data_IF_710940214609
#
_entry.id   IF_710940214609
#
_cell.length_a   1.000
_cell.length_b   1.000
_cell.length_c   1.000
_cell.angle_alpha   90.00
_cell.angle_beta   90.00
_cell.angle_gamma   90.00
#
_symmetry.space_group_name_H-M   'P 1'
#
loop_
_entity.id
_entity.type
_entity.pdbx_description
1 polymer ?
#
# COMPACT_ATOMS: atom_id res chain seq x y z
N UNK A 1 -38.82 -9.33 47.70
CA UNK A 1 -39.63 -8.34 47.18
C UNK A 1 -39.74 -8.26 45.60
N UNK A 2 -40.43 -9.56 45.30
CA UNK A 2 -42.54 -9.26 44.96
C UNK A 2 -42.56 -8.34 43.70
N UNK A 3 -43.25 -8.73 42.71
CA UNK A 3 -43.78 -8.63 41.47
C UNK A 3 -44.13 -6.89 41.76
N UNK A 4 -44.24 -6.49 40.40
CA UNK A 4 -45.76 -5.69 39.67
C UNK A 4 -45.57 -5.72 38.65
N UNK A 5 -45.67 -6.48 37.62
CA UNK A 5 -47.49 -6.67 36.97
C UNK A 5 -48.04 -5.55 36.14
N UNK A 6 -47.95 -5.63 34.61
CA UNK A 6 -49.03 -4.81 33.96
C UNK A 6 -48.96 -4.50 32.31
N UNK A 7 -49.60 -5.74 31.73
CA UNK A 7 -50.27 -5.87 30.91
C UNK A 7 -51.27 -4.77 30.26
N UNK A 8 -52.02 -4.75 29.37
CA UNK A 8 -52.42 -5.68 28.40
C UNK A 8 -52.74 -4.84 26.83
N UNK A 9 -52.22 -5.22 25.63
CA UNK A 9 -53.21 -5.90 24.55
C UNK A 9 -54.61 -5.04 23.90
N UNK A 10 -54.44 -5.54 22.54
CA UNK A 10 -55.65 -4.76 21.30
C UNK A 10 -55.76 -3.35 20.83
N UNK A 11 -56.24 -3.03 19.74
CA UNK A 11 -56.91 -4.32 18.93
C UNK A 11 -56.41 -3.43 17.17
N UNK A 12 -56.42 -4.41 16.16
CA UNK A 12 -57.39 -5.27 15.44
C UNK A 12 -58.20 -3.73 14.60
N UNK A 13 -58.09 -3.40 13.44
CA UNK A 13 -59.08 -2.87 12.62
C UNK A 13 -58.44 -3.35 11.09
N UNK A 14 -59.22 -4.21 10.00
CA UNK A 14 -59.25 -3.51 8.51
C UNK A 14 -60.89 -3.28 8.56
N UNK A 15 -60.56 -2.66 7.84
CA UNK A 15 -61.91 -3.13 6.52
C UNK A 15 -61.38 -2.37 5.09
N UNK A 16 -62.26 -2.66 3.53
CA UNK A 16 -62.41 -3.17 2.95
C UNK A 16 -62.25 -3.17 1.73
N UNK A 17 -62.65 -4.41 0.85
CA UNK A 17 -62.46 -3.83 -0.25
C UNK A 17 -63.89 -3.15 -0.85
N UNK A 18 -64.26 -2.44 -2.35
CA UNK A 18 -64.86 -2.94 -3.40
C UNK A 18 -64.51 -2.99 -4.95
N UNK A 19 -64.57 -4.13 -5.57
CA UNK A 19 -65.71 -3.75 -7.19
C UNK A 19 -64.25 -3.35 -7.88
N UNK A 20 -63.99 -4.01 -8.68
CA UNK A 20 -64.32 -4.65 -9.98
C UNK A 20 -65.08 -3.26 -11.41
N UNK A 21 -63.92 -2.95 -12.15
CA UNK A 21 -63.75 -2.03 -13.38
C UNK A 21 -63.13 -2.71 -14.59
N UNK A 22 -64.09 -3.54 -15.22
CA UNK A 22 -63.39 -3.55 -16.49
C UNK A 22 -64.01 -2.64 -17.47
N UNK A 23 -63.17 -2.16 -18.23
CA UNK A 23 -62.83 -1.68 -19.52
C UNK A 23 -61.79 -2.20 -20.22
N UNK A 24 -62.82 -2.63 -21.20
CA UNK A 24 -62.22 -3.56 -22.57
C UNK A 24 -61.95 -1.68 -23.78
N UNK A 25 -60.64 -1.61 -23.97
CA UNK A 25 -60.60 -0.68 -25.27
C UNK A 25 -58.97 -0.93 -26.21
N UNK A 26 -59.55 -2.06 -27.07
CA UNK A 26 -58.89 -2.33 -28.00
C UNK A 26 -58.57 -0.96 -29.11
N UNK A 27 -57.26 -0.67 -29.02
CA UNK A 27 -56.68 0.32 -30.31
C UNK A 27 -55.35 0.19 -30.53
N UNK A 28 -55.25 -0.61 -31.50
CA UNK A 28 -53.89 -0.22 -32.26
C UNK A 28 -52.62 -0.22 -32.07
N UNK A 29 -52.15 -1.25 -32.33
CA UNK A 29 -50.29 -1.44 -32.42
C UNK A 29 -49.72 -0.20 -32.21
N UNK A 30 -48.67 -0.14 -31.96
CA UNK A 30 -46.96 -0.06 -32.33
C UNK A 30 -45.90 -0.39 -31.57
N UNK A 31 -44.71 -0.73 -32.19
CA UNK A 31 -43.68 -1.43 -31.96
C UNK A 31 -43.66 -2.00 -30.98
N UNK A 32 -43.27 -3.36 -31.33
CA UNK A 32 -41.99 -4.14 -30.59
C UNK A 32 -40.73 -3.00 -30.06
N UNK A 33 -40.38 -2.34 -28.44
CA UNK A 33 -39.62 -2.27 -28.27
C UNK A 33 -38.62 -3.55 -27.66
N UNK A 34 -37.94 -3.15 -28.30
CA UNK A 34 -36.89 -4.31 -28.18
C UNK A 34 -35.97 -3.70 -26.87
N UNK A 35 -36.16 -4.74 -25.82
CA UNK A 35 -35.86 -4.08 -24.65
C UNK A 35 -34.24 -4.19 -24.74
N UNK A 36 -33.76 -3.15 -24.99
CA UNK A 36 -32.40 -3.15 -24.55
C UNK A 36 -31.50 -3.59 -23.76
N UNK A 37 -30.47 -4.59 -23.83
CA UNK A 37 -30.03 -5.25 -22.94
C UNK A 37 -29.03 -4.19 -21.96
N UNK A 38 -29.47 -4.58 -20.68
CA UNK A 38 -28.78 -3.78 -19.32
C UNK A 38 -27.48 -3.30 -20.12
N UNK A 39 -27.19 -1.97 -20.33
CA UNK A 39 -25.33 -1.72 -20.86
C UNK A 39 -24.95 -1.90 -19.63
N UNK A 40 -23.71 -3.25 -19.77
CA UNK A 40 -22.88 -3.21 -18.55
C UNK A 40 -22.39 -2.16 -17.76
N UNK A 41 -23.66 -2.20 -16.58
CA UNK A 41 -22.68 -1.10 -15.60
C UNK A 41 -21.38 -1.00 -15.40
N UNK A 42 -20.60 -0.32 -15.57
CA UNK A 42 -18.79 0.07 -15.75
C UNK A 42 -18.46 -0.12 -14.02
N UNK A 43 -19.05 -1.17 -13.77
CA UNK A 43 -18.30 -1.39 -12.59
C UNK A 43 -16.66 -0.76 -12.69
N UNK A 44 -16.31 0.26 -12.30
CA UNK A 44 -14.96 0.08 -12.48
C UNK A 44 -14.53 -0.22 -11.24
N UNK A 45 -13.56 -1.51 -11.72
CA UNK A 45 -12.92 -2.05 -10.66
C UNK A 45 -12.49 -1.27 -9.82
N UNK A 46 -12.72 -1.59 -7.89
CA UNK A 46 -12.42 -1.56 -6.87
C UNK A 46 -10.66 -1.62 -7.41
N UNK A 47 -10.16 -1.93 -8.06
CA UNK A 47 -8.74 -2.06 -8.26
C UNK A 47 -8.23 -0.68 -9.42
N UNK A 48 -8.59 -0.21 -10.12
CA UNK A 48 -8.35 0.81 -11.04
C UNK A 48 -8.15 2.18 -10.66
N UNK A 49 -9.04 2.38 -9.41
CA UNK A 49 -9.12 3.75 -8.57
C UNK A 49 -7.67 3.28 -7.59
N UNK A 50 -7.76 2.38 -7.43
CA UNK A 50 -6.50 2.06 -6.14
C UNK A 50 -4.51 1.80 -7.09
N UNK A 51 -4.80 1.12 -8.36
CA UNK A 51 -3.53 1.46 -9.12
C UNK A 51 -3.51 3.06 -9.20
N UNK A 52 -4.63 3.86 -9.54
CA UNK A 52 -3.99 5.28 -10.06
C UNK A 52 -3.32 6.08 -8.94
N UNK A 53 -4.20 5.20 -7.30
CA UNK A 53 -3.40 6.24 -6.48
C UNK A 53 -2.01 5.71 -6.27
N UNK A 54 -1.72 4.64 -6.51
CA UNK A 54 -0.34 3.78 -6.36
C UNK A 54 1.14 4.88 -7.18
N UNK A 55 0.08 5.08 -8.96
CA UNK A 55 0.75 5.39 -9.43
C UNK A 55 0.94 7.36 -9.07
N UNK A 56 0.47 7.73 -8.75
CA UNK A 56 0.44 9.10 -8.15
C UNK A 56 1.44 8.98 -7.20
N UNK A 57 1.39 8.70 -6.01
CA UNK A 57 2.48 8.29 -5.46
C UNK A 57 3.87 8.34 -5.39
N UNK A 58 3.87 6.90 -6.72
CA UNK A 58 5.12 6.85 -7.20
C UNK A 58 5.44 7.98 -7.89
N UNK A 59 4.83 9.04 -8.48
CA UNK A 59 5.34 10.10 -9.00
C UNK A 59 5.70 11.03 -8.17
N UNK A 60 5.27 10.70 -6.92
CA UNK A 60 5.69 11.74 -6.18
C UNK A 60 7.17 11.52 -4.80
N UNK A 61 7.04 10.04 -5.17
CA UNK A 61 8.11 9.54 -4.49
C UNK A 61 9.44 9.53 -4.69
N UNK A 62 10.35 10.55 -4.11
CA UNK A 62 11.70 10.90 -4.52
C UNK A 62 12.88 9.62 -4.61
N UNK A 63 13.31 9.64 -5.96
CA UNK A 63 14.08 8.57 -5.90
C UNK A 63 16.17 9.41 -5.56
N UNK A 64 16.24 8.53 -4.70
CA UNK A 64 17.65 8.50 -4.37
C UNK A 64 18.82 7.79 -4.87
N UNK A 65 19.37 8.64 -5.89
CA UNK A 65 20.43 7.78 -6.79
C UNK A 65 21.96 7.57 -5.80
N UNK A 66 22.23 8.14 -4.48
CA UNK A 66 23.40 7.70 -3.77
C UNK A 66 22.76 6.59 -3.63
N UNK A 67 21.94 6.14 -3.10
CA UNK A 67 20.96 4.70 -2.63
C UNK A 67 20.45 3.47 -3.54
N UNK A 68 21.49 3.22 -4.60
CA UNK A 68 21.12 2.25 -6.07
C UNK A 68 21.35 1.31 -5.48
N UNK A 69 19.67 0.66 -6.11
CA UNK A 69 19.25 -0.94 -5.23
C UNK A 69 19.09 -0.29 -4.62
N UNK A 70 19.13 0.20 -3.12
CA UNK A 70 18.17 -0.06 -2.26
C UNK A 70 17.34 1.43 -1.77
N UNK A 71 16.82 1.56 -3.11
CA UNK A 71 16.39 3.12 -2.87
C UNK A 71 14.33 2.59 -2.93
N UNK A 72 14.29 2.97 -1.32
CA UNK A 72 12.58 3.00 -1.46
C UNK A 72 11.55 3.17 -2.66
N UNK A 73 11.83 4.47 -3.32
CA UNK A 73 11.50 4.54 -4.40
C UNK A 73 10.81 3.85 -5.48
N UNK A 74 12.05 3.14 -5.89
CA UNK A 74 12.65 2.30 -6.91
C UNK A 74 12.08 1.00 -6.11
N UNK A 75 12.05 0.54 -5.05
CA UNK A 75 11.39 -0.57 -4.48
C UNK A 75 9.90 -0.37 -5.12
N UNK A 76 9.07 0.26 -4.01
CA UNK A 76 7.71 0.66 -4.07
C UNK A 76 6.99 0.71 -5.41
N UNK A 77 7.89 1.23 -6.80
CA UNK A 77 7.60 1.03 -8.20
C UNK A 77 7.79 -0.08 -8.59
N UNK A 78 8.49 -0.87 -8.43
CA UNK A 78 8.75 -2.38 -8.56
C UNK A 78 7.77 -3.38 -8.30
N UNK A 79 7.39 -2.90 -6.74
CA UNK A 79 6.35 -3.59 -5.78
C UNK A 79 4.98 -3.53 -6.83
N UNK A 80 4.45 -1.86 -6.85
CA UNK A 80 3.29 -1.67 -7.95
C UNK A 80 3.43 -2.41 -8.87
N UNK A 81 4.45 -2.45 -9.55
CA UNK A 81 4.35 -3.32 -11.25
C UNK A 81 4.48 -4.79 -11.31
N UNK A 82 4.90 -5.19 -9.94
CA UNK A 82 4.71 -6.50 -9.38
C UNK A 82 2.70 -7.26 -9.54
N UNK A 83 3.03 -5.94 -8.08
CA UNK A 83 1.06 -6.33 -7.67
C UNK A 83 0.36 -6.02 -8.20
N UNK A 84 0.19 -4.81 -9.60
CA UNK A 84 -0.30 -4.67 -10.61
C UNK A 84 0.04 -4.59 -11.86
N UNK A 85 0.19 -6.28 -12.46
CA UNK A 85 0.86 -6.76 -13.13
C UNK A 85 -0.22 -6.34 -14.77
N UNK A 86 -1.36 -6.96 -14.10
CA UNK A 86 -2.72 -6.21 -15.11
C UNK A 86 -3.39 -4.56 -15.13
N UNK A 87 -2.55 -3.95 -14.44
CA UNK A 87 -2.93 -2.76 -14.27
C UNK A 87 -4.28 -2.35 -13.49
N UNK A 88 -5.39 -1.69 -14.03
CA UNK A 88 -6.63 -1.74 -13.61
C UNK A 88 -7.32 -2.63 -13.93
N UNK A 89 -7.27 -3.89 -14.75
CA UNK A 89 -7.98 -4.89 -14.17
C UNK A 89 -7.32 -6.04 -13.61
N UNK A 90 -6.21 -5.60 -12.45
CA UNK A 90 -5.74 -6.46 -11.53
C UNK A 90 -6.81 -7.10 -10.49
N UNK A 91 -7.15 -8.25 -10.21
CA UNK A 91 -8.30 -8.55 -9.01
C UNK A 91 -7.35 -9.07 -7.85
N UNK A 92 -7.76 -7.89 -7.02
CA UNK A 92 -7.32 -7.59 -5.92
C UNK A 92 -7.42 -8.88 -4.81
N UNK A 93 -7.09 -9.38 -4.30
CA UNK A 93 -7.27 -10.69 -3.46
C UNK A 93 -7.72 -9.84 -1.85
N UNK A 94 -7.40 -9.14 -1.38
CA UNK A 94 -7.33 -8.49 0.23
C UNK A 94 -7.45 -6.87 -0.54
N UNK A 95 -8.52 -6.12 -0.14
CA UNK A 95 -8.34 -4.76 -1.01
C UNK A 95 -8.71 -4.09 0.79
N UNK A 96 -8.57 -4.39 1.64
CA UNK A 96 -8.18 -3.81 3.07
C UNK A 96 -7.11 -3.18 3.36
N UNK A 97 -6.41 -4.56 3.33
CA UNK A 97 -4.79 -4.70 3.45
C UNK A 97 -4.59 -3.65 2.09
N UNK A 98 -4.87 -4.12 1.17
CA UNK A 98 -3.93 -2.65 -0.15
C UNK A 98 -3.96 -1.44 0.17
N UNK A 99 -5.20 -0.99 1.00
CA UNK A 99 -5.65 0.28 1.15
C UNK A 99 -4.79 0.70 2.15
N UNK A 100 -4.79 0.08 3.68
CA UNK A 100 -3.54 0.00 4.83
C UNK A 100 -2.10 0.00 4.04
N UNK A 101 -1.74 -0.43 3.83
CA UNK A 101 -0.40 -0.48 2.62
C UNK A 101 -0.59 0.64 2.10
N UNK A 102 -1.21 1.28 0.91
CA UNK A 102 -1.36 2.60 0.58
C UNK A 102 -1.38 3.78 1.74
N UNK A 103 -1.82 4.26 2.79
CA UNK A 103 -2.18 4.96 3.80
C UNK A 103 -0.83 5.09 4.73
N UNK A 104 -0.46 3.67 4.45
CA UNK A 104 1.16 3.72 5.27
C UNK A 104 2.34 4.12 4.51
N UNK A 105 2.23 4.03 3.18
CA UNK A 105 3.28 4.78 2.55
C UNK A 105 3.21 6.23 2.36
N UNK A 106 1.61 6.98 1.96
CA UNK A 106 1.24 8.27 2.17
C UNK A 106 1.83 8.80 3.46
N UNK A 107 1.43 8.21 5.15
CA UNK A 107 2.02 8.96 6.09
C UNK A 107 3.66 8.55 5.95
N UNK A 108 4.16 7.75 5.65
CA UNK A 108 5.66 8.15 5.38
C UNK A 108 6.13 9.39 3.97
N UNK A 109 5.63 9.00 3.49
CA UNK A 109 6.20 10.27 2.16
C UNK A 109 5.75 11.53 2.77
N UNK A 110 4.71 12.03 3.69
CA UNK A 110 4.23 13.26 3.71
C UNK A 110 4.72 13.71 5.17
N UNK A 111 5.51 12.70 6.11
CA UNK A 111 6.75 12.74 7.04
C UNK A 111 4.81 12.69 8.43
N UNK A 112 4.51 12.04 8.07
CA UNK A 112 3.00 12.79 9.13
C UNK A 112 3.33 12.61 10.75
N UNK A 113 4.30 11.18 10.73
CA UNK A 113 4.81 11.37 12.53
C UNK A 113 5.87 12.27 12.98
N UNK A 114 6.85 12.89 11.73
CA UNK A 114 7.25 14.15 12.38
C UNK A 114 6.78 15.14 12.67
N UNK A 115 5.44 15.55 11.44
CA UNK A 115 4.69 16.51 12.33
C UNK A 115 3.80 16.53 13.03
N UNK A 116 3.31 14.90 13.38
CA UNK A 116 2.31 14.88 14.57
C UNK A 116 2.96 14.95 15.81
N UNK A 117 4.24 14.58 15.75
CA UNK A 117 5.20 14.62 17.16
C UNK A 117 6.12 15.50 17.07
N UNK A 118 6.13 16.61 17.15
CA UNK A 118 7.14 18.03 16.70
C UNK A 118 8.42 18.18 17.99
N UNK A 119 9.41 17.12 17.56
CA UNK A 119 10.66 17.24 18.55
C UNK A 119 10.88 18.91 18.98
N UNK A 120 11.32 18.88 20.05
CA UNK A 120 12.48 20.12 20.85
C UNK A 120 13.76 20.19 19.75
N UNK A 121 14.39 19.21 19.41
CA UNK A 121 15.39 18.75 19.46
C UNK A 121 15.53 18.33 18.03
N UNK A 122 16.55 18.42 17.22
CA UNK A 122 17.17 17.71 15.70
C UNK A 122 17.94 16.56 16.58
N UNK A 123 17.63 15.90 17.70
CA UNK A 123 19.02 15.01 18.02
C UNK A 123 18.76 13.49 17.17
N UNK A 124 20.14 13.35 16.86
CA UNK A 124 20.59 11.95 16.03
C UNK A 124 21.09 11.54 17.88
N UNK A 125 21.17 10.20 17.58
CA UNK A 125 21.50 8.94 18.89
C UNK A 125 23.34 9.21 18.54
N UNK A 126 23.84 9.54 17.23
CA UNK A 126 24.87 9.28 16.93
C UNK A 126 26.09 10.96 16.63
N UNK A 127 24.60 11.77 17.24
CA UNK A 127 25.49 13.25 16.77
C UNK A 127 25.48 13.87 15.27
N UNK A 128 25.34 12.27 14.18
CA UNK A 128 25.52 13.10 12.79
C UNK A 128 24.23 13.52 12.40
N UNK A 129 25.18 14.53 11.36
CA UNK A 129 23.70 15.15 10.97
C UNK A 129 23.23 14.11 9.65
N UNK A 130 21.71 14.69 9.25
CA UNK A 130 21.01 14.21 8.26
C UNK A 130 22.03 13.95 7.06
N UNK A 131 22.78 15.32 6.23
CA UNK A 131 23.67 14.67 5.43
C UNK A 131 25.03 14.00 5.82
N UNK A 132 25.32 13.82 6.87
CA UNK A 132 26.04 12.83 7.30
C UNK A 132 25.48 11.20 6.91
N UNK A 133 24.62 10.89 7.75
CA UNK A 133 23.60 9.82 7.20
C UNK A 133 23.62 9.42 5.92
N UNK A 134 23.05 10.45 5.18
CA UNK A 134 22.86 10.00 3.66
C UNK A 134 24.12 9.64 2.99
N UNK A 135 25.18 10.60 3.41
CA UNK A 135 26.58 9.67 2.79
C UNK A 135 26.93 8.67 3.35
N UNK A 136 26.94 8.33 3.98
CA UNK A 136 27.50 7.19 5.10
C UNK A 136 26.72 6.14 4.18
N UNK A 137 25.14 6.19 3.95
CA UNK A 137 24.68 5.22 3.12
C UNK A 137 24.32 5.28 2.00
N UNK A 138 25.29 6.22 1.40
CA UNK A 138 25.64 6.11 -0.12
C UNK A 138 26.41 5.02 -0.47
N UNK A 139 26.25 4.04 -1.46
CA UNK A 139 26.24 3.11 -2.18
C UNK A 139 27.79 3.00 -2.76
N UNK A 140 28.36 4.26 -3.13
CA UNK A 140 30.00 4.22 -3.73
C UNK A 140 30.72 4.43 -2.20
N UNK A 141 30.49 4.96 -0.71
CA UNK A 141 30.85 5.19 -0.06
C UNK A 141 31.10 3.57 0.98
N UNK A 142 29.76 2.89 0.80
CA UNK A 142 29.35 1.47 1.54
C UNK A 142 30.74 0.66 0.88
N UNK A 143 30.71 0.80 -0.39
CA UNK A 143 32.38 -0.17 -1.55
C UNK A 143 33.21 -0.12 -1.16
N UNK A 144 33.48 1.09 -1.28
CA UNK A 144 34.88 1.80 -0.60
C UNK A 144 35.30 1.06 0.54
N UNK A 145 34.25 1.49 1.66
CA UNK A 145 34.74 0.63 3.05
C UNK A 145 34.74 -0.79 2.79
N UNK A 146 34.21 -1.40 2.16
CA UNK A 146 34.22 -3.09 1.63
C UNK A 146 35.53 -3.62 1.04
N UNK A 147 35.59 -2.90 -0.11
CA UNK A 147 36.88 -2.73 -0.98
C UNK A 147 38.52 -2.23 0.36
N UNK A 148 38.56 -1.25 1.09
CA UNK A 148 39.63 -1.13 2.23
C UNK A 148 39.36 -2.36 3.07
N UNK A 149 38.23 -2.92 3.83
CA UNK A 149 38.51 -4.00 4.37
C UNK A 149 39.02 -4.82 3.66
N UNK A 150 38.75 -5.63 2.71
CA UNK A 150 39.69 -6.50 1.76
C UNK A 150 40.76 -6.64 1.76
N UNK A 151 41.29 -5.25 1.91
CA UNK A 151 42.60 -4.99 1.39
C UNK A 151 43.12 -5.35 2.65
N UNK A 152 42.87 -4.48 3.69
CA UNK A 152 43.49 -4.71 5.35
C UNK A 152 43.01 -6.78 5.80
N UNK A 153 42.23 -7.27 5.47
CA UNK A 153 42.12 -8.58 5.42
C UNK A 153 43.01 -9.08 4.83
N UNK A 154 43.44 -8.80 3.56
CA UNK A 154 44.79 -9.16 2.78
C UNK A 154 46.13 -9.14 3.49
N UNK A 155 45.94 -8.07 3.85
CA UNK A 155 47.45 -8.00 4.68
C UNK A 155 47.60 -8.16 5.74
N UNK A 156 46.67 -8.83 6.65
CA UNK A 156 46.62 -9.25 7.98
C UNK A 156 46.30 -10.98 7.37
N UNK A 157 45.57 -11.56 6.31
CA UNK A 157 46.43 -12.82 6.44
C UNK A 157 47.47 -13.18 6.02
N UNK A 158 48.43 -12.30 4.70
CA UNK A 158 49.46 -12.31 4.49
C UNK A 158 50.61 -12.22 5.84
N UNK A 159 50.49 -11.19 6.96
CA UNK A 159 51.58 -11.43 8.23
C UNK A 159 50.95 -13.03 8.94
N UNK A 160 50.06 -12.92 8.54
CA UNK A 160 49.25 -14.96 9.69
C UNK A 160 50.13 -15.65 8.69
N UNK A 161 50.48 -15.90 7.56
CA UNK A 161 50.60 -16.82 6.76
C UNK A 161 52.24 -16.74 6.53
N UNK A 162 53.13 -15.66 6.56
CA UNK A 162 54.62 -15.50 6.30
C UNK A 162 55.16 -15.68 8.10
N UNK A 163 54.29 -16.18 9.55
CA UNK A 163 54.53 -16.91 10.42
C UNK A 163 54.45 -18.18 10.26
N UNK A 164 54.10 -19.06 9.74
CA UNK A 164 53.85 -20.60 9.51
C UNK A 164 54.90 -21.23 8.48
N UNK A 165 55.64 -20.45 7.79
CA UNK A 165 56.90 -21.14 7.34
C UNK A 165 58.37 -20.97 8.03
N UNK A 166 58.29 -20.66 9.34
CA UNK A 166 59.17 -20.68 10.57
C UNK A 166 59.02 -21.50 11.39
N UNK A 167 58.40 -22.28 11.48
CA UNK A 167 57.65 -23.21 12.19
C UNK A 167 57.89 -24.86 11.49
N UNK A 168 58.35 -25.06 10.37
CA UNK A 168 58.70 -26.55 9.69
C UNK A 168 60.33 -26.64 9.34
N UNK A 169 61.19 -26.07 9.94
CA UNK A 169 62.61 -25.72 9.50
C UNK A 169 63.53 -26.34 10.88
N UNK A 170 62.71 -26.86 11.63
CA UNK A 170 63.58 -27.20 12.81
C UNK A 170 63.69 -28.52 13.30
#
# INVERSE_FOLDING_TARGET
>A
MSHTKGQRRAAEHRPDKPHRATQRASILGRHCACAAPPHPHHVTPMAATRYRRFLRLCEEWPVEETKRQRDLGVFIRQRVAQAFREGENTQIADPETCDQMYESLVRIHNNYYKNKYPRLKDTSFTGVTVQDCKMILATDILKQMEDMKKGTWRKLRERFYSKKSEEDSK
#
